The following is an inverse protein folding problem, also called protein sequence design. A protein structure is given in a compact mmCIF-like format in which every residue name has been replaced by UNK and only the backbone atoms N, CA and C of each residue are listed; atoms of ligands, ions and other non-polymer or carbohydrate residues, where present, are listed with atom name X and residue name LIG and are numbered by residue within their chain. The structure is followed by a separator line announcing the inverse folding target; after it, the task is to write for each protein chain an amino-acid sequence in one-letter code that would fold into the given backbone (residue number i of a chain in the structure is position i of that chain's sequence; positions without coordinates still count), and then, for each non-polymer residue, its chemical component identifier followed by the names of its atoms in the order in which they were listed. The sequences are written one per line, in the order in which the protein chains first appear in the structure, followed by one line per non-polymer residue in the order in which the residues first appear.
data_IF_736679131712
#
_entry.id   IF_736679131712
#
_cell.length_a   1.000
_cell.length_b   1.000
_cell.length_c   1.000
_cell.angle_alpha   90.00
_cell.angle_beta   90.00
_cell.angle_gamma   90.00
#
_symmetry.space_group_name_H-M   'P 1'
#
loop_
_entity.id
_entity.type
_entity.pdbx_description
1 polymer ?
#
# COMPACT_ATOMS: atom_id res chain seq x y z
N UNK A 1 0.28 5.69 -12.20
CA UNK A 1 0.68 5.72 -10.40
C UNK A 1 1.93 5.37 -10.26
N UNK A 2 2.69 4.20 -10.64
CA UNK A 2 4.03 4.05 -10.06
C UNK A 2 5.01 5.21 -10.48
N UNK A 3 4.74 5.78 -11.63
CA UNK A 3 6.15 7.25 -11.51
C UNK A 3 5.57 8.03 -10.76
N UNK A 4 4.54 7.95 -9.77
CA UNK A 4 3.88 9.14 -9.14
C UNK A 4 4.53 8.99 -7.71
N UNK A 5 4.66 7.53 -6.85
CA UNK A 5 4.69 7.04 -5.86
C UNK A 5 6.44 7.15 -6.11
N UNK A 6 7.05 6.88 -7.25
CA UNK A 6 8.73 6.76 -7.46
C UNK A 6 8.67 8.34 -6.76
N UNK A 7 8.07 9.17 -7.48
CA UNK A 7 8.28 10.95 -7.57
C UNK A 7 8.48 11.07 -5.79
N UNK A 8 7.61 10.16 -5.40
CA UNK A 8 7.30 10.93 -3.66
C UNK A 8 8.34 10.06 -2.51
N UNK A 9 9.34 9.67 -3.44
CA UNK A 9 10.68 8.52 -2.63
C UNK A 9 9.53 7.08 -2.34
N UNK A 10 8.82 6.87 -2.96
CA UNK A 10 8.13 5.55 -2.32
C UNK A 10 8.32 4.36 -3.80
N UNK A 11 8.76 3.48 -3.31
CA UNK A 11 8.85 2.20 -3.88
C UNK A 11 7.55 1.21 -3.50
N UNK A 12 7.08 0.50 -4.88
CA UNK A 12 6.14 -0.17 -4.57
C UNK A 12 6.49 -2.07 -5.14
N UNK A 13 6.28 -2.99 -4.17
CA UNK A 13 6.56 -4.13 -4.80
C UNK A 13 4.66 -5.07 -4.84
N UNK A 14 5.13 -6.03 -5.95
CA UNK A 14 3.60 -7.21 -5.73
C UNK A 14 3.86 -8.05 -5.24
N UNK A 15 3.78 -8.61 -4.45
CA UNK A 15 4.30 -9.93 -3.89
C UNK A 15 2.85 -10.90 -3.75
N UNK A 16 3.17 -12.11 -4.18
CA UNK A 16 2.33 -13.14 -4.28
C UNK A 16 2.98 -14.84 -3.83
N UNK A 17 2.35 -15.96 -3.84
CA UNK A 17 3.00 -16.92 -3.65
C UNK A 17 3.46 -17.78 -4.57
N UNK A 18 3.16 -16.93 -5.97
CA UNK A 18 3.37 -17.29 -7.02
C UNK A 18 4.77 -17.96 -6.75
N UNK A 19 5.41 -18.57 -8.06
CA UNK A 19 7.14 -18.66 -8.26
C UNK A 19 7.42 -17.29 -9.37
N UNK A 20 8.58 -17.07 -9.22
CA UNK A 20 9.52 -16.03 -10.02
C UNK A 20 9.50 -16.63 -11.10
N UNK A 21 9.31 -17.61 -11.77
CA UNK A 21 8.93 -17.88 -13.24
C UNK A 21 7.37 -18.15 -13.58
N UNK A 22 6.36 -17.96 -12.74
CA UNK A 22 4.93 -17.15 -12.94
C UNK A 22 5.05 -16.01 -13.07
N UNK A 23 5.42 -15.57 -12.37
CA UNK A 23 5.87 -13.75 -12.57
C UNK A 23 6.38 -13.56 -13.99
N UNK A 24 7.14 -13.97 -14.69
CA UNK A 24 7.97 -13.64 -15.46
C UNK A 24 6.80 -14.29 -16.75
N UNK A 25 6.36 -15.54 -16.93
CA UNK A 25 5.01 -15.60 -18.20
C UNK A 25 4.41 -14.63 -17.64
N UNK A 26 3.62 -14.28 -16.32
CA UNK A 26 2.47 -13.82 -16.72
C UNK A 26 2.90 -12.43 -16.72
N UNK A 27 4.32 -11.22 -16.84
CA UNK A 27 4.44 -10.35 -17.22
C UNK A 27 4.86 -10.32 -18.76
N UNK A 28 4.99 -11.54 -19.79
CA UNK A 28 5.06 -11.66 -20.93
C UNK A 28 3.61 -11.92 -21.61
N UNK A 29 2.80 -12.74 -20.93
CA UNK A 29 1.27 -13.07 -21.51
C UNK A 29 -0.15 -11.92 -21.14
N UNK A 30 0.20 -11.36 -19.95
CA UNK A 30 -0.97 -10.67 -19.91
C UNK A 30 -0.43 -9.05 -20.95
N UNK A 31 -1.40 -8.53 -21.33
CA UNK A 31 -1.17 -7.13 -21.38
C UNK A 31 -1.38 -6.00 -20.30
N UNK A 32 -1.98 -6.23 -19.51
CA UNK A 32 -1.92 -5.09 -17.91
C UNK A 32 -0.52 -5.90 -17.33
N UNK A 33 -0.11 -6.79 -17.19
CA UNK A 33 0.93 -7.45 -16.26
C UNK A 33 2.19 -6.76 -17.41
N UNK A 34 2.42 -6.97 -18.31
CA UNK A 34 3.81 -5.84 -19.54
C UNK A 34 3.59 -4.70 -19.24
N UNK A 35 2.69 -3.89 -18.26
CA UNK A 35 2.78 -2.75 -18.14
C UNK A 35 3.22 -2.46 -16.72
N UNK A 36 3.48 -3.11 -15.81
CA UNK A 36 4.53 -3.54 -14.45
C UNK A 36 5.89 -3.04 -14.09
N UNK A 37 6.13 -1.85 -13.57
CA UNK A 37 7.56 -1.24 -14.03
C UNK A 37 8.59 -1.48 -12.75
N UNK A 38 7.45 -2.21 -11.49
CA UNK A 38 7.87 -2.71 -10.10
C UNK A 38 8.18 -4.17 -9.67
N UNK A 39 8.41 -4.03 -8.72
CA UNK A 39 9.13 -5.57 -8.72
C UNK A 39 7.93 -6.56 -8.22
N UNK A 40 8.07 -8.21 -8.96
CA UNK A 40 7.19 -8.98 -8.24
C UNK A 40 8.48 -10.33 -7.66
N UNK A 41 7.66 -9.82 -6.23
CA UNK A 41 8.29 -10.55 -5.28
C UNK A 41 7.44 -12.04 -5.56
N UNK A 42 8.49 -13.06 -4.78
CA UNK A 42 7.84 -14.36 -4.72
C UNK A 42 7.77 -14.94 -3.35
N UNK A 43 6.51 -15.30 -2.86
CA UNK A 43 6.79 -15.51 -1.21
C UNK A 43 6.09 -17.34 -1.29
N UNK A 44 6.56 -17.67 -2.53
CA UNK A 44 6.62 -19.35 -1.92
C UNK A 44 6.26 -20.20 -1.13
N UNK A 45 7.59 -19.65 0.03
CA UNK A 45 7.64 -20.17 1.27
C UNK A 45 6.11 -19.96 2.41
N UNK A 46 5.55 -18.97 1.79
CA UNK A 46 4.34 -18.35 2.83
C UNK A 46 5.18 -17.44 4.02
N UNK A 47 6.53 -17.40 4.21
CA UNK A 47 6.67 -16.48 4.92
C UNK A 47 6.04 -14.84 5.29
N UNK A 48 6.12 -14.19 3.75
CA UNK A 48 5.69 -12.84 3.85
C UNK A 48 4.29 -12.89 4.36
N UNK A 49 3.57 -13.82 3.63
CA UNK A 49 2.08 -13.13 3.85
C UNK A 49 1.56 -13.78 5.13
N UNK A 50 2.18 -14.60 5.74
CA UNK A 50 2.11 -14.80 7.20
C UNK A 50 2.07 -14.13 8.07
N UNK A 51 3.55 -13.52 8.04
CA UNK A 51 4.06 -12.18 8.40
C UNK A 51 3.44 -10.81 8.34
N UNK A 52 2.56 -10.58 7.35
CA UNK A 52 1.16 -9.41 7.46
C UNK A 52 -0.02 -10.49 7.67
N UNK A 53 0.02 -11.85 7.99
CA UNK A 53 -1.72 -12.10 8.46
C UNK A 53 -2.26 -11.95 6.86
N UNK A 54 -2.21 -11.94 5.92
CA UNK A 54 -3.07 -12.05 4.34
C UNK A 54 -2.68 -13.20 3.99
N UNK A 55 -2.26 -14.38 4.59
CA UNK A 55 -2.32 -15.83 3.47
C UNK A 55 -3.74 -16.45 4.09
N UNK A 56 -4.53 -17.18 3.04
CA UNK A 56 -5.48 -17.86 3.22
C UNK A 56 -4.55 -19.34 3.62
N UNK A 57 -4.83 -19.31 4.50
CA UNK A 57 -4.07 -21.00 5.20
C UNK A 57 -4.72 -22.06 4.04
N UNK A 58 -5.72 -22.08 3.71
CA UNK A 58 -6.77 -23.23 2.99
C UNK A 58 -5.90 -23.24 1.91
N UNK A 59 -6.58 -22.03 1.32
CA UNK A 59 -6.21 -21.93 -0.65
C UNK A 59 -4.51 -22.20 -0.64
N UNK A 60 -3.48 -21.74 0.22
CA UNK A 60 -2.15 -21.09 -0.03
C UNK A 60 -2.28 -20.03 -1.08
N UNK A 61 -3.33 -19.21 -1.20
CA UNK A 61 -2.89 -17.99 -2.13
C UNK A 61 -3.29 -16.64 -0.71
N UNK A 62 -3.09 -15.88 -0.92
CA UNK A 62 -3.05 -14.24 -0.13
C UNK A 62 -4.69 -13.82 -0.07
N UNK A 63 -5.25 -13.29 0.43
CA UNK A 63 -6.12 -11.91 0.26
C UNK A 63 -5.60 -10.66 -0.50
N UNK A 64 -6.05 -9.82 -0.68
CA UNK A 64 -6.17 -9.00 -1.23
C UNK A 64 -5.43 -7.60 -0.15
N UNK A 65 -4.14 -7.71 0.39
CA UNK A 65 -3.49 -6.75 0.87
C UNK A 65 -2.99 -5.72 0.36
N UNK A 66 -3.05 -4.80 1.21
CA UNK A 66 -1.94 -3.63 0.79
C UNK A 66 -1.17 -3.04 2.04
N UNK A 67 0.16 -2.86 2.22
CA UNK A 67 0.62 -2.35 3.48
C UNK A 67 1.71 -1.59 3.10
N UNK A 68 1.10 -0.21 3.77
CA UNK A 68 2.45 1.31 3.67
C UNK A 68 3.29 0.79 5.04
N UNK A 69 4.52 0.61 4.32
CA UNK A 69 5.73 0.79 5.47
C UNK A 69 6.40 2.20 5.39
N UNK A 70 6.73 2.88 6.55
CA UNK A 70 7.73 4.07 6.74
C UNK A 70 9.25 4.10 6.36
N UNK A 71 10.13 5.05 6.63
CA UNK A 71 11.41 4.47 6.26
C UNK A 71 11.93 3.93 7.31
N UNK A 72 11.74 3.70 8.60
CA UNK A 72 12.01 3.31 9.71
C UNK A 72 11.58 2.02 9.70
N UNK A 73 11.09 1.49 8.89
CA UNK A 73 10.18 0.30 8.98
C UNK A 73 8.95 -0.40 9.44
N UNK A 74 8.26 0.82 9.78
CA UNK A 74 6.95 0.48 10.80
C UNK A 74 5.64 0.77 9.96
N UNK A 75 4.93 -0.14 9.88
CA UNK A 75 3.50 -0.32 9.35
C UNK A 75 2.62 0.49 10.09
N UNK A 76 2.71 2.11 8.68
CA UNK A 76 1.52 3.00 8.69
C UNK A 76 0.28 3.09 8.33
N UNK A 77 0.09 2.00 7.41
CA UNK A 77 -0.99 1.60 7.09
C UNK A 77 -1.38 0.04 6.79
N UNK A 78 -2.90 -0.31 6.91
CA UNK A 78 -2.65 -2.09 6.61
C UNK A 78 -4.21 -2.22 5.90
N UNK A 79 -4.58 -2.18 4.65
CA UNK A 79 -5.48 -2.32 4.39
C UNK A 79 -5.75 -4.22 3.80
N UNK A 80 -7.03 -4.97 4.16
CA UNK A 80 -7.31 -6.18 3.78
C UNK A 80 -8.41 -5.86 3.26
N UNK A 81 -8.74 -6.91 1.19
CA UNK A 81 -9.63 -6.83 1.23
C UNK A 81 -9.73 -8.09 0.56
N UNK A 82 -11.21 -8.54 0.25
CA UNK A 82 -11.73 -9.74 0.48
C UNK A 82 -11.24 -10.45 -1.31
N UNK A 83 -11.42 -11.22 -1.77
CA UNK A 83 -10.51 -11.37 -3.09
C UNK A 83 -11.73 -11.38 -4.33
N UNK A 84 -13.19 -10.91 -4.52
CA UNK A 84 -14.16 -10.09 -5.37
C UNK A 84 -13.99 -9.15 -5.12
N UNK A 85 -13.07 -7.93 -4.48
CA UNK A 85 -13.23 -6.47 -4.11
C UNK A 85 -11.82 -5.86 -4.38
N UNK A 86 -11.61 -5.61 -5.43
CA UNK A 86 -10.40 -4.72 -6.46
C UNK A 86 -10.37 -3.63 -4.68
N UNK A 87 -8.71 -3.32 -4.84
CA UNK A 87 -8.01 -2.05 -4.47
C UNK A 87 -8.23 -0.79 -4.86
N UNK A 88 -8.76 0.05 -4.30
CA UNK A 88 -8.69 1.80 -4.69
C UNK A 88 -7.51 2.23 -5.01
N UNK A 89 -6.40 2.42 -5.65
CA UNK A 89 -5.16 3.06 -5.83
C UNK A 89 -5.11 4.74 -5.45
N UNK A 90 -6.09 5.48 -5.92
CA UNK A 90 -6.16 6.55 -5.14
C UNK A 90 -6.71 7.18 -4.07
N UNK A 91 -6.90 5.69 -3.06
CA UNK A 91 -6.40 5.80 -1.70
C UNK A 91 -5.36 5.62 -1.01
N UNK A 92 -4.42 4.93 -1.64
CA UNK A 92 -3.30 4.30 -1.53
C UNK A 92 -2.32 6.06 -1.79
N UNK A 93 -2.74 6.82 -2.94
CA UNK A 93 -1.61 7.51 -3.38
C UNK A 93 -2.34 9.25 -2.22
N UNK A 94 -3.61 9.10 -2.15
CA UNK A 94 -4.50 9.91 -0.89
C UNK A 94 -3.37 9.65 0.21
N UNK A 95 -3.14 8.53 0.99
CA UNK A 95 -2.78 8.08 2.38
C UNK A 95 -1.28 8.36 1.92
N UNK A 96 -0.43 8.42 1.10
CA UNK A 96 0.88 8.92 0.99
C UNK A 96 1.14 10.68 0.80
N UNK A 97 0.23 10.67 -0.09
CA UNK A 97 -0.09 12.10 0.22
C UNK A 97 -0.06 13.20 1.26
N UNK A 98 -0.85 12.28 2.24
CA UNK A 98 -1.16 12.71 3.68
C UNK A 98 0.13 12.53 4.00
N UNK A 99 0.10 11.58 4.20
CA UNK A 99 1.69 11.27 5.28
C UNK A 99 3.01 12.28 5.39
N UNK A 100 3.18 12.72 4.23
CA UNK A 100 3.98 13.43 3.66
C UNK A 100 3.88 15.20 4.02
N UNK A 101 2.27 15.26 3.90
CA UNK A 101 1.57 16.85 4.22
C UNK A 101 1.98 16.57 5.77
N UNK A 102 1.56 15.64 6.80
CA UNK A 102 1.58 15.77 8.13
C UNK A 102 2.98 15.82 8.50
N UNK A 103 4.08 15.30 7.92
CA UNK A 103 5.24 15.20 8.12
C UNK A 103 5.86 16.33 8.02
N UNK A 104 5.70 17.38 7.28
CA UNK A 104 6.41 18.78 6.35
C UNK A 104 5.55 19.57 7.23
N UNK A 105 4.37 19.45 7.67
CA UNK A 105 3.51 20.84 8.02
C UNK A 105 3.33 20.90 9.58
N UNK A 106 3.68 19.31 10.50
CA UNK A 106 2.92 18.53 12.11
C UNK A 106 1.35 18.95 12.05
N UNK A 107 0.95 19.14 11.08
CA UNK A 107 -0.48 19.03 11.12
C UNK A 107 -0.99 17.85 10.98
N UNK A 108 -2.41 17.22 11.53
CA UNK A 108 -3.28 15.70 10.86
C UNK A 108 -4.10 15.99 10.16
N UNK A 109 -4.16 14.62 10.02
CA UNK A 109 -5.12 14.76 8.35
C UNK A 109 -6.13 14.42 8.57
N UNK A 110 -7.13 14.76 8.05
CA UNK A 110 -8.43 15.15 8.91
C UNK A 110 -8.65 13.93 7.81
N UNK A 111 -10.03 13.28 8.41
CA UNK A 111 -11.18 12.25 7.70
C UNK A 111 -11.57 13.01 6.06
N UNK A 112 -11.27 12.18 4.88
CA UNK A 112 -11.94 12.62 3.63
C UNK A 112 -10.81 13.72 2.85
N UNK A 113 -9.45 13.84 3.85
CA UNK A 113 -8.87 15.00 3.26
C UNK A 113 -8.03 14.51 1.74
N UNK A 114 -8.11 16.07 0.97
CA UNK A 114 -7.67 15.48 -0.24
C UNK A 114 -6.20 17.18 -0.44
N UNK A 115 -5.54 16.32 -1.07
CA UNK A 115 -4.51 17.38 -1.10
C UNK A 115 -4.84 19.38 -1.96
N UNK A 116 -4.48 19.89 -1.33
CA UNK A 116 -5.20 21.41 -1.40
C UNK A 116 -5.90 21.19 -0.02
N UNK A 117 -6.31 20.65 0.70
CA UNK A 117 -7.12 20.93 2.24
C UNK A 117 -6.61 21.07 3.13
N UNK A 118 -6.61 21.93 4.46
CA UNK A 118 -6.19 22.35 5.38
C UNK A 118 -6.29 20.92 6.01
N UNK A 119 -5.18 20.99 6.93
CA UNK A 119 -4.80 20.00 7.94
C UNK A 119 -5.35 20.40 9.38
N UNK A 120 -5.15 19.33 10.43
CA UNK A 120 -5.57 19.69 11.40
C UNK A 120 -4.70 20.16 12.60
N UNK A 121 -4.63 21.13 13.43
CA UNK A 121 -3.82 21.51 14.25
C UNK A 121 -3.61 20.64 15.29
N UNK A 122 -2.41 19.74 15.61
CA UNK A 122 -2.02 18.27 16.54
C UNK A 122 -2.08 19.07 18.11
N UNK A 123 -3.02 19.80 18.62
CA UNK A 123 -2.65 20.58 19.94
C UNK A 123 -4.00 20.17 21.33
N UNK A 124 -2.69 19.68 22.51
CA UNK A 124 -3.77 18.79 23.15
C UNK A 124 -4.95 19.59 23.83
N UNK A 125 -4.71 21.43 24.20
CA UNK A 125 -6.16 22.15 23.97
C UNK A 125 -7.38 21.87 23.58
N UNK A 126 -6.98 21.38 22.12
CA UNK A 126 -8.47 21.15 21.26
C UNK A 126 -9.17 19.51 21.71
N UNK A 127 -8.05 18.80 22.48
CA UNK A 127 -8.99 17.33 22.67
C UNK A 127 -10.39 17.38 22.92
N UNK A 128 -11.46 17.08 22.40
CA UNK A 128 -12.85 16.85 22.44
C UNK A 128 -13.69 17.93 22.32
N UNK A 129 -12.87 19.13 21.48
CA UNK A 129 -13.71 20.57 20.99
C UNK A 129 -13.89 20.14 19.36
N UNK A 130 -13.16 19.64 18.70
CA UNK A 130 -13.17 19.18 17.26
C UNK A 130 -14.73 18.17 16.97
#
# INVERSE_FOLDING_TARGET
MYPQLKAMNTEVLGISTDSVYAHKVFTEVSPAASKVNYPLVSDRNHYISRAYRILNEHSGATYRGTVIVDPEGIIVTKMVYPVEVGRNVYEILRLMQGLQYSEKTGQGIPANWVPGQPGIIRNTLYIGRI
#
